data_IF_378386910991
#
_entry.id   IF_378386910991
#
_cell.length_a   1.000
_cell.length_b   1.000
_cell.length_c   1.000
_cell.angle_alpha   90.00
_cell.angle_beta   90.00
_cell.angle_gamma   90.00
#
_symmetry.space_group_name_H-M   'P 1'
#
loop_
_entity.id
_entity.type
_entity.pdbx_description
1 polymer ?
#
# COMPACT_ATOMS: atom_id res chain seq x y z
N UNK A 1 -0.54 0.68 50.73
CA UNK A 1 0.35 0.25 49.48
C UNK A 1 -0.86 -0.67 48.89
N UNK A 2 -0.59 -0.03 47.49
CA UNK A 2 -1.49 -0.66 46.23
C UNK A 2 -0.43 -1.54 45.76
N UNK A 3 -0.95 -2.39 45.49
CA UNK A 3 0.16 -4.33 45.06
C UNK A 3 0.51 -3.72 43.55
N UNK A 4 2.04 -3.55 43.37
CA UNK A 4 2.25 -3.17 41.69
C UNK A 4 1.77 -4.46 40.73
N UNK A 5 1.50 -5.58 41.16
CA UNK A 5 1.09 -6.18 39.85
C UNK A 5 -0.18 -6.07 39.30
N UNK A 6 -1.24 -5.03 40.03
CA UNK A 6 -2.29 -4.52 39.47
C UNK A 6 -2.35 -3.76 38.25
N UNK A 7 -1.36 -2.76 38.62
CA UNK A 7 -0.51 -1.52 37.78
C UNK A 7 0.13 -2.37 36.65
N UNK A 8 1.05 -3.15 36.62
CA UNK A 8 1.28 -3.91 35.79
C UNK A 8 0.29 -4.91 34.81
N UNK A 9 -0.69 -5.11 35.11
CA UNK A 9 -1.97 -6.10 34.29
C UNK A 9 -2.03 -4.52 33.47
N UNK A 10 -2.57 -3.82 34.47
CA UNK A 10 -3.18 -2.39 33.70
C UNK A 10 -2.24 -2.36 32.47
N UNK A 11 -1.45 -1.85 32.92
CA UNK A 11 0.27 -1.39 31.78
C UNK A 11 -0.02 -2.14 30.56
N UNK A 12 0.19 -3.46 30.90
CA UNK A 12 0.31 -4.42 29.62
C UNK A 12 -1.37 -4.78 28.83
N UNK A 13 -2.27 -4.48 29.49
CA UNK A 13 -3.57 -4.37 28.81
C UNK A 13 -3.56 -2.62 28.08
N UNK A 14 -3.00 -1.70 28.63
CA UNK A 14 -3.32 -0.57 27.55
C UNK A 14 -2.24 -0.37 26.63
N UNK A 15 -1.08 -0.92 26.57
CA UNK A 15 0.02 -1.48 25.64
C UNK A 15 -0.66 -2.20 24.56
N UNK A 16 -1.37 -3.19 25.35
CA UNK A 16 -1.86 -4.06 23.64
C UNK A 16 -3.13 -3.16 22.68
N UNK A 17 -4.19 -2.88 23.96
CA UNK A 17 -4.79 -1.70 23.16
C UNK A 17 -4.34 -0.74 22.06
N UNK A 18 -2.93 -0.05 22.53
CA UNK A 18 -2.46 0.68 21.65
C UNK A 18 -2.09 -0.04 20.10
N UNK A 19 -1.48 -1.14 20.66
CA UNK A 19 -0.69 -1.70 18.93
C UNK A 19 -1.91 -2.04 18.59
N UNK A 20 -2.99 -2.33 18.76
CA UNK A 20 -4.29 -2.82 18.02
C UNK A 20 -4.94 -1.42 17.37
N UNK A 21 -4.95 -0.36 18.52
CA UNK A 21 -5.31 0.94 17.52
C UNK A 21 -3.92 1.50 16.37
N UNK A 22 -2.71 1.35 16.09
CA UNK A 22 -1.93 1.40 15.36
C UNK A 22 -2.11 0.42 14.39
N UNK A 23 -2.15 -0.65 14.60
CA UNK A 23 -2.06 -1.84 13.51
C UNK A 23 -3.76 -1.64 12.63
N UNK A 24 -4.76 -0.97 13.45
CA UNK A 24 -5.94 -0.88 12.63
C UNK A 24 -5.93 0.52 11.73
N UNK A 25 -5.02 1.39 11.86
CA UNK A 25 -4.70 2.28 11.57
C UNK A 25 -4.17 2.36 9.85
N UNK A 26 -3.05 1.25 10.35
CA UNK A 26 -1.88 1.34 9.07
C UNK A 26 -3.11 0.40 7.97
N UNK A 27 -4.18 -0.50 8.60
CA UNK A 27 -4.71 -1.30 7.63
C UNK A 27 -5.31 -0.38 6.51
N UNK A 28 -6.53 0.59 7.71
CA UNK A 28 -7.22 1.65 6.94
C UNK A 28 -6.65 1.99 5.88
N UNK A 29 -5.11 3.01 6.53
CA UNK A 29 -4.30 3.95 5.40
C UNK A 29 -4.10 3.10 4.26
N UNK A 30 -3.75 1.83 4.17
CA UNK A 30 -3.22 0.84 3.14
C UNK A 30 -4.16 0.14 2.37
N UNK A 31 -5.58 0.58 2.72
CA UNK A 31 -6.62 0.02 1.89
C UNK A 31 -7.22 1.59 1.35
N UNK A 32 -7.41 2.66 2.30
CA UNK A 32 -7.73 3.82 1.52
C UNK A 32 -6.28 4.47 0.30
N UNK A 33 -5.22 3.96 0.56
CA UNK A 33 -4.27 4.28 -0.88
C UNK A 33 -4.38 3.54 -1.66
N UNK A 34 -4.68 2.29 -1.89
CA UNK A 34 -4.96 1.26 -2.68
C UNK A 34 -6.28 2.19 -3.92
N UNK A 35 -6.81 2.49 -3.32
CA UNK A 35 -8.41 3.30 -3.82
C UNK A 35 -7.89 4.33 -4.75
N UNK A 36 -6.43 5.35 -4.04
CA UNK A 36 -6.20 6.32 -4.62
C UNK A 36 -5.55 6.20 -5.71
N UNK A 37 -4.50 5.15 -6.01
CA UNK A 37 -3.90 4.60 -6.55
C UNK A 37 -4.80 4.03 -7.88
N UNK A 38 -5.61 3.31 -7.52
CA UNK A 38 -6.52 3.01 -8.85
C UNK A 38 -7.17 3.98 -9.65
N UNK A 39 -7.72 4.89 -8.63
CA UNK A 39 -8.51 5.69 -9.22
C UNK A 39 -7.31 7.08 -9.92
N UNK A 40 -6.36 7.19 -9.37
CA UNK A 40 -5.41 8.51 -10.00
C UNK A 40 -4.11 8.36 -10.75
N UNK A 41 -3.67 6.87 -9.82
CA UNK A 41 -2.58 6.80 -11.14
C UNK A 41 -3.24 5.56 -12.00
N UNK A 42 -4.26 5.22 -12.06
CA UNK A 42 -4.74 4.16 -13.15
C UNK A 42 -5.31 5.11 -14.40
N UNK A 43 -6.27 5.97 -13.89
CA UNK A 43 -6.45 6.97 -14.60
C UNK A 43 -5.48 7.75 -16.12
N UNK A 44 -4.15 8.33 -14.66
CA UNK A 44 -3.41 8.97 -15.28
C UNK A 44 -2.42 8.09 -16.29
N UNK A 45 -2.37 6.39 -16.23
CA UNK A 45 -1.76 5.99 -16.93
C UNK A 45 -2.70 5.36 -18.23
N UNK A 46 -4.30 5.22 -18.19
CA UNK A 46 -5.03 5.34 -18.94
C UNK A 46 -4.69 6.36 -19.77
N UNK A 47 -4.85 7.38 -19.64
CA UNK A 47 -4.54 8.58 -20.39
C UNK A 47 -3.54 8.86 -21.10
N UNK A 48 -2.72 7.93 -20.93
CA UNK A 48 -1.03 7.39 -21.72
C UNK A 48 -1.10 6.71 -22.58
N UNK A 49 -2.48 6.39 -22.87
CA UNK A 49 -2.15 4.96 -23.75
C UNK A 49 -1.53 3.73 -23.22
N UNK A 50 -1.67 3.56 -21.28
CA UNK A 50 -1.37 2.17 -21.32
C UNK A 50 -2.96 1.47 -21.18
N UNK A 51 -3.15 0.19 -20.89
CA UNK A 51 -4.01 -0.65 -21.07
C UNK A 51 -3.66 -1.67 -19.57
N UNK A 52 -4.63 -1.54 -18.67
CA UNK A 52 -5.10 -2.46 -17.62
C UNK A 52 -4.99 -3.74 -17.96
N UNK A 53 -3.98 -4.35 -17.72
CA UNK A 53 -4.21 -6.16 -17.57
C UNK A 53 -3.96 -6.87 -16.76
N UNK A 54 -3.83 -6.28 -15.78
CA UNK A 54 -4.59 -7.15 -14.39
C UNK A 54 -4.72 -5.96 -13.16
N UNK A 55 -5.76 -6.35 -12.56
CA UNK A 55 -5.81 -6.00 -11.33
C UNK A 55 -6.61 -6.88 -10.40
N UNK A 56 -5.92 -7.02 -9.29
CA UNK A 56 -6.88 -7.96 -8.01
C UNK A 56 -7.71 -7.52 -7.31
N UNK A 57 -8.29 -6.52 -7.26
CA UNK A 57 -9.54 -5.93 -7.02
C UNK A 57 -10.48 -6.80 -7.23
N UNK A 58 -10.94 -8.09 -7.87
CA UNK A 58 -11.49 -8.83 -8.09
C UNK A 58 -11.45 -10.11 -7.78
N UNK A 59 -9.78 -10.51 -7.48
CA UNK A 59 -9.71 -12.05 -7.06
C UNK A 59 -9.83 -11.86 -5.69
N UNK A 60 -10.23 -13.10 -5.42
CA UNK A 60 -10.38 -14.06 -3.94
C UNK A 60 -9.19 -14.00 -3.68
N UNK A 61 -8.42 -13.21 -2.59
CA UNK A 61 -7.24 -12.93 -1.75
C UNK A 61 -6.58 -14.66 -1.30
N UNK A 62 -7.89 -15.61 -1.40
CA UNK A 62 -7.75 -16.94 -0.79
C UNK A 62 -6.93 -17.41 -1.96
N UNK A 63 -6.69 -17.13 -3.11
CA UNK A 63 -6.03 -17.60 -4.37
C UNK A 63 -4.58 -17.11 -4.72
N UNK A 64 -4.78 -15.97 -4.60
CA UNK A 64 -3.19 -14.98 -4.79
C UNK A 64 -2.77 -14.77 -3.34
N UNK A 65 -2.25 -16.20 -2.90
CA UNK A 65 -1.13 -15.82 -1.96
C UNK A 65 0.26 -14.67 -1.66
N UNK A 66 0.72 -14.41 -2.59
CA UNK A 66 1.44 -13.69 -2.95
C UNK A 66 1.07 -12.08 -2.54
N UNK A 67 -0.05 -11.33 -2.64
CA UNK A 67 -0.04 -9.96 -3.35
C UNK A 67 -1.71 -9.35 -2.44
N UNK A 68 -1.67 -8.43 -1.68
CA UNK A 68 -1.84 -8.02 -1.03
C UNK A 68 -2.91 -6.98 -2.26
N UNK A 69 -2.25 -6.26 -2.96
CA UNK A 69 -2.43 -5.64 -3.68
C UNK A 69 -1.74 -5.92 -5.30
N UNK A 70 -1.85 -5.53 -6.60
CA UNK A 70 -1.68 -5.84 -7.51
C UNK A 70 -2.00 -4.87 -8.39
N UNK A 71 -1.88 -3.64 -9.46
CA UNK A 71 -2.17 -3.38 -10.67
C UNK A 71 -1.22 -3.83 -11.77
N UNK A 72 -1.21 -3.89 -12.95
CA UNK A 72 -0.40 -4.19 -14.02
C UNK A 72 -1.22 -3.26 -15.26
N UNK A 73 0.13 -2.59 -15.89
CA UNK A 73 -0.77 -1.78 -16.64
C UNK A 73 0.56 -1.73 -17.90
N UNK A 74 0.00 -2.02 -19.36
CA UNK A 74 0.89 -2.42 -20.79
C UNK A 74 0.93 -1.40 -21.49
N UNK A 75 1.69 -1.03 -22.29
CA UNK A 75 1.48 -0.25 -23.36
C UNK A 75 3.25 -0.70 -24.33
N UNK A 76 4.03 -0.05 -24.36
CA UNK A 76 5.55 0.00 -25.08
C UNK A 76 6.51 -0.63 -23.62
N UNK A 77 6.04 -0.72 -22.64
CA UNK A 77 6.60 -1.59 -21.36
C UNK A 77 5.37 -1.97 -20.00
N UNK A 78 5.69 -2.34 -19.63
CA UNK A 78 5.22 -3.34 -18.45
C UNK A 78 4.81 -2.47 -17.19
N UNK A 79 4.24 -1.76 -16.33
CA UNK A 79 4.37 -0.96 -15.34
C UNK A 79 3.40 -1.90 -14.12
N UNK A 80 4.05 -1.88 -13.57
CA UNK A 80 3.32 -3.05 -11.73
C UNK A 80 3.18 -1.85 -10.51
N UNK A 81 2.25 -1.80 -9.92
CA UNK A 81 1.72 -1.22 -9.08
C UNK A 81 1.68 -2.13 -7.90
N UNK A 82 2.10 -2.64 -6.66
CA UNK A 82 1.87 -3.74 -5.79
C UNK A 82 2.02 -3.41 -4.41
N UNK A 83 1.40 -3.96 -3.58
CA UNK A 83 1.87 -4.43 -2.04
C UNK A 83 1.78 -5.97 -1.77
N UNK A 84 2.97 -6.73 -1.10
CA UNK A 84 2.74 -8.06 -0.86
C UNK A 84 2.47 -8.80 0.47
N UNK A 85 1.84 -9.61 0.49
CA UNK A 85 0.93 -10.38 1.34
C UNK A 85 2.17 -10.68 2.40
N UNK A 86 2.64 -10.08 3.09
CA UNK A 86 4.24 -10.00 4.60
C UNK A 86 3.69 -9.05 5.03
N UNK A 87 3.24 -9.86 6.74
CA UNK A 87 2.40 -9.21 7.28
C UNK A 87 2.81 -7.91 8.04
N UNK A 88 4.03 -7.81 8.03
CA UNK A 88 4.42 -6.22 8.47
C UNK A 88 4.64 -5.10 7.43
N UNK A 89 4.60 -5.56 5.90
CA UNK A 89 4.77 -4.57 4.82
C UNK A 89 4.09 -4.09 4.02
N UNK A 90 2.35 -4.24 4.66
CA UNK A 90 1.35 -3.40 3.93
C UNK A 90 1.52 -2.16 3.69
N UNK A 91 2.07 -1.37 4.43
CA UNK A 91 2.77 -0.12 4.23
C UNK A 91 3.26 0.30 2.89
N UNK A 92 4.00 -0.31 2.31
CA UNK A 92 5.31 -0.54 1.43
C UNK A 92 4.37 -0.72 0.28
N UNK A 93 4.36 0.32 -0.98
CA UNK A 93 3.68 0.33 -2.42
C UNK A 93 5.00 0.34 -3.22
N UNK A 94 5.43 -0.80 -3.89
CA UNK A 94 6.44 -1.00 -5.04
C UNK A 94 5.88 -0.63 -6.16
N UNK A 95 7.04 -0.07 -7.22
CA UNK A 95 6.41 0.04 -8.59
C UNK A 95 7.89 -0.96 -9.26
N UNK A 96 7.75 -1.54 -10.44
CA UNK A 96 7.99 -2.29 -11.06
C UNK A 96 8.02 -1.83 -12.45
N UNK A 97 9.23 -1.98 -13.62
CA UNK A 97 8.91 -1.53 -14.81
C UNK A 97 9.04 -2.86 -15.78
N UNK A 98 8.68 -3.63 -16.27
CA UNK A 98 9.41 -4.90 -17.29
C UNK A 98 10.11 -5.74 -15.86
N UNK A 99 9.35 -5.93 -15.22
CA UNK A 99 10.15 -7.04 -14.02
C UNK A 99 10.98 -6.87 -13.06
N UNK A 100 11.59 -5.14 -13.32
CA UNK A 100 12.50 -4.84 -12.25
C UNK A 100 11.86 -3.57 -11.71
N UNK A 101 12.20 -3.93 -10.44
CA UNK A 101 11.48 -2.85 -9.32
C UNK A 101 12.62 -1.91 -9.71
N UNK A 102 11.75 -0.53 -9.53
CA UNK A 102 12.70 0.86 -9.43
C UNK A 102 12.32 1.48 -8.16
N UNK A 103 11.46 1.44 -7.73
CA UNK A 103 10.80 1.94 -6.20
C UNK A 103 9.85 1.70 -5.47
N UNK A 104 10.01 2.32 -4.19
CA UNK A 104 8.62 1.90 -3.48
C UNK A 104 8.27 3.24 -2.57
N UNK A 105 7.25 3.49 -2.45
CA UNK A 105 6.20 4.44 -1.47
C UNK A 105 6.01 3.77 -0.33
N UNK A 106 6.61 4.20 1.23
CA UNK A 106 6.01 3.56 2.49
C UNK A 106 4.68 4.41 2.51
N UNK A 107 3.88 4.11 3.18
CA UNK A 107 2.81 5.40 3.31
C UNK A 107 3.15 6.07 4.72
N UNK A 108 3.43 5.48 5.30
CA UNK A 108 3.65 5.65 6.90
C UNK A 108 4.90 6.71 7.35
N UNK A 109 5.87 6.73 6.08
CA UNK A 109 6.52 7.84 5.89
C UNK A 109 6.36 9.55 5.37
N UNK A 110 5.11 9.89 5.47
CA UNK A 110 4.31 10.86 5.00
C UNK A 110 3.24 11.50 5.90
N UNK A 111 3.10 12.68 6.31
CA UNK A 111 2.38 12.69 7.35
C UNK A 111 0.55 12.72 6.76
N UNK A 112 0.52 13.04 5.32
CA UNK A 112 -0.60 12.61 5.11
C UNK A 112 -1.00 11.70 3.56
N UNK A 113 -1.69 10.79 3.34
CA UNK A 113 -2.02 10.08 2.09
C UNK A 113 -1.55 10.33 1.06
N UNK A 114 -2.38 11.84 0.69
CA UNK A 114 -2.22 12.97 -0.24
C UNK A 114 -0.73 12.96 -0.82
N UNK A 115 0.33 13.44 -0.01
CA UNK A 115 1.42 13.44 0.16
C UNK A 115 2.18 12.34 -0.93
N UNK A 116 1.94 11.23 -0.19
CA UNK A 116 2.13 9.60 -0.54
C UNK A 116 2.03 9.62 -1.86
N UNK A 117 0.90 9.84 -2.52
CA UNK A 117 -0.14 10.10 -3.37
C UNK A 117 1.09 10.75 -4.29
N UNK A 118 0.87 11.78 -4.49
CA UNK A 118 1.51 12.93 -5.33
C UNK A 118 3.13 12.88 -5.44
N UNK A 119 3.40 12.12 -4.57
CA UNK A 119 4.99 11.53 -4.75
C UNK A 119 4.99 10.39 -5.86
N UNK A 120 4.26 9.21 -5.43
CA UNK A 120 3.95 8.36 -6.45
C UNK A 120 3.37 8.79 -8.03
N UNK A 121 2.37 9.75 -7.97
CA UNK A 121 1.90 9.88 -9.31
C UNK A 121 3.36 11.35 -9.93
N UNK A 122 4.20 11.55 -9.24
CA UNK A 122 5.20 12.56 -9.91
C UNK A 122 6.34 11.54 -10.57
N UNK A 123 7.13 10.37 -9.35
CA UNK A 123 7.53 9.12 -10.45
C UNK A 123 7.04 8.27 -11.49
N UNK A 124 5.42 8.36 -11.41
CA UNK A 124 5.13 7.71 -13.04
C UNK A 124 5.13 8.36 -13.49
N UNK A 125 4.78 9.50 -13.56
CA UNK A 125 5.14 10.53 -14.32
C UNK A 125 6.71 10.79 -15.20
N UNK A 126 7.34 10.77 -14.38
CA UNK A 126 9.29 10.17 -14.90
C UNK A 126 8.84 9.46 -15.50
N UNK A 127 8.30 7.87 -15.43
CA UNK A 127 8.34 7.07 -15.92
C UNK A 127 7.49 6.60 -17.27
N UNK A 128 6.60 7.43 -17.51
CA UNK A 128 5.90 7.37 -19.01
C UNK A 128 6.43 8.60 -19.90
N UNK A 129 7.10 9.38 -19.52
CA UNK A 129 7.83 10.54 -20.56
C UNK A 129 8.81 9.77 -21.41
#
# INVERSE_FOLDING_TARGET
MFPQAATDAKRRNVIGKAKIKIYMKILENSRDFRNLIRKNIGGILENNSFILKFDNSLENQEITKNWIFKLVYKRDKIIEIYNEDWRDYVEYFFVSVDGKELFYVKINDYETLAEALDFLKLKILQLIE
#
